data_IF_839298877000
#
_entry.id   IF_839298877000
#
_cell.length_a   1.000
_cell.length_b   1.000
_cell.length_c   1.000
_cell.angle_alpha   90.00
_cell.angle_beta   90.00
_cell.angle_gamma   90.00
#
_symmetry.space_group_name_H-M   'P 1'
#
loop_
_entity.id
_entity.type
_entity.pdbx_description
1 polymer ?
#
# COMPACT_ATOMS: atom_id res chain seq x y z
N UNK A 1 -14.95 -2.84 34.47
CA UNK A 1 -15.77 -3.43 33.21
C UNK A 1 -15.16 -4.38 32.64
N UNK A 2 -15.05 -5.47 32.76
CA UNK A 2 -14.87 -6.43 32.08
C UNK A 2 -14.93 -6.16 30.57
N UNK A 3 -14.28 -6.33 29.67
CA UNK A 3 -14.44 -5.89 28.20
C UNK A 3 -14.18 -7.29 27.14
N UNK A 4 -15.49 -7.49 26.95
CA UNK A 4 -15.84 -9.06 26.28
C UNK A 4 -15.24 -8.54 24.74
N UNK A 5 -14.39 -9.49 24.37
CA UNK A 5 -14.14 -9.70 22.90
C UNK A 5 -15.02 -10.78 22.28
N UNK A 6 -15.04 -10.58 20.92
CA UNK A 6 -15.47 -11.49 20.03
C UNK A 6 -15.00 -12.53 20.14
N UNK A 7 -14.74 -13.75 19.96
CA UNK A 7 -13.65 -15.06 19.36
C UNK A 7 -12.95 -14.63 18.19
N UNK A 8 -13.47 -13.60 17.03
CA UNK A 8 -12.40 -13.82 16.39
C UNK A 8 -11.39 -12.77 16.93
N UNK A 9 -11.71 -11.26 17.47
CA UNK A 9 -10.74 -10.73 18.48
C UNK A 9 -9.49 -11.33 19.05
N UNK A 10 -9.95 -12.33 19.55
CA UNK A 10 -9.17 -13.30 20.64
C UNK A 10 -8.34 -13.74 19.62
N UNK A 11 -8.31 -14.25 18.36
CA UNK A 11 -7.46 -14.82 17.35
C UNK A 11 -6.76 -13.79 16.70
N UNK A 12 -6.93 -12.26 16.62
CA UNK A 12 -5.78 -11.74 16.44
C UNK A 12 -4.43 -11.00 17.08
N UNK A 13 -3.28 -11.51 15.74
CA UNK A 13 -1.82 -11.50 16.36
C UNK A 13 -1.45 -10.10 15.87
N UNK A 14 -0.29 -9.60 16.67
CA UNK A 14 0.46 -8.74 16.31
C UNK A 14 1.35 -9.57 14.95
N UNK A 15 1.95 -8.62 13.69
CA UNK A 15 2.71 -9.21 13.10
C UNK A 15 4.31 -8.49 13.82
N UNK A 16 5.60 -9.97 13.90
CA UNK A 16 6.53 -9.51 14.45
C UNK A 16 7.16 -9.21 12.89
N UNK A 17 7.03 -9.51 11.97
CA UNK A 17 7.59 -8.59 11.28
C UNK A 17 7.57 -6.99 10.70
N UNK A 18 6.01 -6.59 11.04
CA UNK A 18 5.50 -5.17 11.41
C UNK A 18 6.77 -4.32 12.34
N UNK A 19 6.44 -5.69 13.75
CA UNK A 19 7.22 -4.77 14.90
C UNK A 19 9.16 -4.79 14.84
N UNK A 20 9.49 -5.52 13.92
CA UNK A 20 10.87 -5.38 13.60
C UNK A 20 11.29 -4.05 12.64
N UNK A 21 10.63 -4.05 12.04
CA UNK A 21 10.76 -2.91 11.10
C UNK A 21 10.35 -1.43 11.55
N UNK A 22 9.81 -1.23 12.87
CA UNK A 22 9.86 0.28 13.51
C UNK A 22 10.95 0.42 13.90
N UNK A 23 12.03 -0.53 13.83
CA UNK A 23 13.54 -0.31 14.23
C UNK A 23 14.17 0.03 13.11
N UNK A 24 14.17 0.20 12.01
CA UNK A 24 14.38 -0.78 10.91
C UNK A 24 14.97 0.70 10.01
N UNK A 25 14.56 1.59 10.54
CA UNK A 25 14.64 2.99 10.31
C UNK A 25 15.54 4.25 11.61
N UNK A 26 15.89 3.69 12.42
CA UNK A 26 16.61 4.12 13.58
C UNK A 26 17.78 4.87 13.02
N UNK A 27 18.42 5.57 13.46
CA UNK A 27 19.68 6.13 13.46
C UNK A 27 20.38 4.86 13.80
N UNK A 28 21.66 4.45 13.31
CA UNK A 28 22.90 3.45 13.68
C UNK A 28 22.45 2.44 13.55
N UNK A 29 20.92 2.22 13.10
CA UNK A 29 20.70 0.29 12.75
C UNK A 29 21.30 -0.06 11.80
N UNK A 30 21.49 -1.07 10.85
CA UNK A 30 22.18 -1.31 9.92
C UNK A 30 21.06 -2.78 9.81
N UNK A 31 19.94 -2.64 8.92
CA UNK A 31 19.05 -3.40 8.62
C UNK A 31 18.80 -4.57 7.70
N UNK A 32 18.97 -5.94 7.92
CA UNK A 32 18.76 -6.56 6.64
C UNK A 32 17.04 -7.47 6.95
N UNK A 33 16.08 -6.81 7.97
CA UNK A 33 15.23 -7.87 8.33
C UNK A 33 14.12 -6.98 7.34
N UNK A 34 14.14 -5.76 7.01
CA UNK A 34 12.49 -5.36 6.14
C UNK A 34 12.90 -5.92 4.65
N UNK A 35 12.04 -6.78 4.47
CA UNK A 35 11.69 -6.59 3.00
C UNK A 35 10.98 -5.19 1.86
N UNK A 36 11.60 -4.10 2.26
CA UNK A 36 11.71 -2.99 1.64
C UNK A 36 12.61 -2.68 0.12
N UNK A 37 11.61 -2.48 -0.72
CA UNK A 37 12.26 -1.43 -1.65
C UNK A 37 13.07 -0.42 -1.49
N UNK A 38 14.38 -0.47 -2.25
CA UNK A 38 15.09 0.51 -2.22
C UNK A 38 14.33 1.88 -2.51
N UNK A 39 14.20 2.97 -2.11
CA UNK A 39 13.49 4.06 -1.99
C UNK A 39 13.83 4.68 -3.48
N UNK A 40 15.57 4.73 -3.89
CA UNK A 40 15.60 5.43 -5.05
C UNK A 40 15.60 4.89 -5.95
N UNK A 41 15.09 3.76 -6.23
CA UNK A 41 14.09 2.85 -7.23
C UNK A 41 12.75 3.11 -7.78
N UNK A 42 11.97 3.94 -6.83
CA UNK A 42 10.91 4.69 -7.17
C UNK A 42 10.28 5.80 -8.56
N UNK A 43 10.27 5.55 -9.32
CA UNK A 43 10.01 6.39 -10.39
C UNK A 43 9.03 7.93 -9.82
N UNK A 44 9.50 8.60 -8.96
CA UNK A 44 9.31 9.58 -8.78
C UNK A 44 8.54 10.90 -9.80
N UNK A 45 9.34 10.87 -10.78
CA UNK A 45 8.77 12.04 -11.88
C UNK A 45 7.61 11.58 -12.49
N UNK A 46 7.39 10.31 -13.29
CA UNK A 46 6.47 9.87 -13.53
C UNK A 46 5.54 9.26 -12.95
N UNK A 47 5.45 9.14 -11.34
CA UNK A 47 4.41 8.96 -10.40
C UNK A 47 3.73 10.45 -10.29
N UNK A 48 4.64 11.74 -10.21
CA UNK A 48 4.33 13.04 -10.02
C UNK A 48 3.81 13.17 -11.47
N UNK A 49 3.80 12.97 -12.80
CA UNK A 49 2.97 13.33 -13.91
C UNK A 49 1.99 13.04 -14.15
N UNK A 50 1.80 11.69 -13.74
CA UNK A 50 0.77 10.76 -14.20
C UNK A 50 -0.18 11.44 -12.98
N UNK A 51 -0.08 11.45 -11.56
CA UNK A 51 -0.97 11.90 -10.39
C UNK A 51 -1.53 13.41 -11.12
N UNK A 52 -0.79 14.19 -11.90
CA UNK A 52 -1.20 15.25 -12.35
C UNK A 52 -2.48 15.04 -13.21
N UNK A 53 -2.14 14.45 -14.92
CA UNK A 53 -3.02 13.86 -15.19
C UNK A 53 -4.17 13.26 -15.21
N UNK A 54 -4.08 12.10 -14.46
CA UNK A 54 -5.46 11.36 -13.54
C UNK A 54 -6.16 12.89 -13.24
N UNK A 55 -5.73 13.57 -12.30
CA UNK A 55 -6.44 14.62 -11.57
C UNK A 55 -7.61 15.98 -12.76
N UNK A 56 -6.19 16.11 -13.57
CA UNK A 56 -6.85 16.90 -14.47
C UNK A 56 -8.02 16.21 -15.44
N UNK A 57 -7.85 15.45 -16.16
CA UNK A 57 -8.43 14.46 -16.99
C UNK A 57 -10.16 13.53 -16.48
N UNK A 58 -9.45 12.95 -15.15
CA UNK A 58 -10.15 11.94 -14.62
C UNK A 58 -10.64 11.91 -12.87
N UNK A 59 -10.47 13.71 -12.58
CA UNK A 59 -10.45 14.03 -11.27
C UNK A 59 -11.18 13.92 -10.32
N UNK A 60 -13.06 14.30 -11.08
CA UNK A 60 -14.36 13.70 -10.62
C UNK A 60 -14.06 12.08 -10.11
N UNK A 61 -13.72 11.47 -11.37
CA UNK A 61 -14.01 9.80 -10.80
C UNK A 61 -12.81 9.33 -9.95
N UNK A 62 -11.85 10.06 -10.07
CA UNK A 62 -10.66 9.55 -9.14
C UNK A 62 -11.08 9.83 -7.64
N UNK A 63 -11.34 11.24 -7.65
CA UNK A 63 -12.16 11.06 -5.92
C UNK A 63 -13.52 11.05 -5.69
N UNK A 64 -14.18 10.15 -6.08
CA UNK A 64 -15.38 9.74 -6.18
C UNK A 64 -15.23 8.07 -5.59
N UNK A 65 -16.13 7.60 -4.61
CA UNK A 65 -16.62 5.97 -4.73
C UNK A 65 -16.07 5.47 -6.21
N UNK A 66 -15.23 4.46 -5.89
CA UNK A 66 -15.29 3.68 -7.10
C UNK A 66 -16.04 2.06 -6.97
N UNK A 67 -15.95 1.20 -8.18
CA UNK A 67 -16.64 0.25 -7.80
C UNK A 67 -15.65 -1.29 -7.01
N UNK A 68 -16.25 -1.70 -6.67
CA UNK A 68 -15.61 -2.78 -5.31
C UNK A 68 -14.41 -3.37 -5.70
N UNK A 69 -14.60 -3.81 -7.30
CA UNK A 69 -13.72 -4.82 -7.69
C UNK A 69 -12.23 -4.28 -8.56
N UNK A 70 -12.23 -2.90 -8.45
CA UNK A 70 -11.31 -1.45 -8.70
C UNK A 70 -11.81 -1.25 -10.43
N UNK A 71 -10.47 -0.60 -10.44
CA UNK A 71 -10.90 0.27 -11.83
C UNK A 71 -10.21 -0.18 -12.60
N UNK A 72 -11.58 -0.78 -14.13
CA UNK A 72 -11.55 -1.90 -14.81
C UNK A 72 -10.30 -1.31 -15.93
N UNK A 73 -9.84 -0.19 -16.39
CA UNK A 73 -8.93 0.47 -17.41
C UNK A 73 -7.44 -0.65 -16.82
N UNK A 74 -7.06 -0.44 -15.09
CA UNK A 74 -5.91 -1.05 -14.38
C UNK A 74 -6.13 -2.40 -14.44
N UNK A 75 -7.48 -3.26 -14.07
CA UNK A 75 -7.57 -4.71 -14.04
C UNK A 75 -7.22 -5.13 -15.88
N UNK A 76 -7.55 -4.61 -16.51
CA UNK A 76 -7.45 -4.76 -18.08
C UNK A 76 -5.47 -5.02 -18.10
N UNK A 77 -4.83 -4.17 -17.64
CA UNK A 77 -3.77 -3.81 -18.06
C UNK A 77 -3.02 -4.65 -17.15
N UNK A 78 -3.37 -4.90 -16.14
CA UNK A 78 -2.76 -6.15 -15.75
C UNK A 78 -2.88 -7.71 -16.28
N UNK A 79 -4.26 -7.61 -16.07
CA UNK A 79 -3.94 -9.22 -17.19
C UNK A 79 -3.29 -9.50 -18.06
N UNK A 80 -3.56 -8.27 -19.22
CA UNK A 80 -2.12 -8.18 -19.79
C UNK A 80 -0.65 -8.44 -19.30
N UNK A 81 -0.38 -7.53 -18.75
CA UNK A 81 1.33 -7.58 -18.12
C UNK A 81 1.53 -9.12 -17.28
N UNK A 82 0.13 -9.97 -17.34
CA UNK A 82 0.42 -11.28 -16.60
C UNK A 82 0.91 -12.66 -17.64
N UNK A 83 0.01 -12.17 -18.91
CA UNK A 83 -0.13 -13.02 -19.78
C UNK A 83 1.60 -12.95 -20.74
#
# INVERSE_FOLDING_TARGET
MEINYSEFAKRIKGSEIRELLKYSRINGVISFAGGLPDPSLFPLDDITRITKEVLNEKGLYALQYGPTPGEPDFIEALVEHMA
#
